data_IF_690434298077
#
_entry.id   IF_690434298077
#
_cell.length_a   1.000
_cell.length_b   1.000
_cell.length_c   1.000
_cell.angle_alpha   90.00
_cell.angle_beta   90.00
_cell.angle_gamma   90.00
#
_symmetry.space_group_name_H-M   'P 1'
#
loop_
_entity.id
_entity.type
_entity.pdbx_description
1 polymer ?
#
# COMPACT_ATOMS: atom_id res chain seq x y z
N UNK A 1 14.68 -7.88 2.45
CA UNK A 1 13.44 -7.15 1.71
C UNK A 1 14.18 -5.55 1.81
N UNK A 2 13.86 -4.78 0.57
CA UNK A 2 14.33 -3.91 0.40
C UNK A 2 14.43 -2.82 1.78
N UNK A 3 15.31 -1.97 1.88
CA UNK A 3 14.94 -0.79 3.01
C UNK A 3 14.48 0.37 2.82
N UNK A 4 13.59 0.58 3.92
CA UNK A 4 12.17 1.57 3.93
C UNK A 4 11.20 1.32 3.04
N UNK A 5 10.80 0.16 2.79
CA UNK A 5 9.88 -0.55 2.42
C UNK A 5 8.96 -0.65 3.90
N UNK A 6 7.76 -0.27 4.28
CA UNK A 6 6.94 -0.13 5.20
C UNK A 6 5.74 -1.44 5.17
N UNK A 7 5.46 -3.04 5.56
CA UNK A 7 4.64 -3.57 5.49
C UNK A 7 3.57 -3.27 6.43
N UNK A 8 2.56 -3.06 6.10
CA UNK A 8 1.38 -3.04 7.78
C UNK A 8 0.71 -4.32 7.54
N UNK A 9 0.02 -5.00 8.19
CA UNK A 9 -1.10 -5.45 8.34
C UNK A 9 -1.97 -5.04 9.39
N UNK A 10 -2.95 -4.99 9.29
CA UNK A 10 -3.96 -4.38 9.90
C UNK A 10 -4.34 -5.43 11.27
N UNK A 11 -5.05 -4.43 11.88
CA UNK A 11 -5.95 -5.39 13.13
C UNK A 11 -7.25 -5.31 12.63
N UNK A 12 -7.74 -6.67 12.35
CA UNK A 12 -9.24 -6.70 11.57
C UNK A 12 -9.90 -7.13 12.61
N UNK A 13 -11.47 -6.29 12.74
CA UNK A 13 -12.49 -6.27 13.43
C UNK A 13 -13.56 -7.40 13.06
N UNK A 14 -13.53 -8.67 13.52
CA UNK A 14 -14.19 -9.56 13.16
C UNK A 14 -16.02 -9.44 13.44
N UNK A 15 -17.10 -9.15 13.54
CA UNK A 15 -18.30 -9.68 13.77
C UNK A 15 -18.99 -10.36 12.95
N UNK A 16 -20.39 -10.75 13.40
CA UNK A 16 -21.60 -11.07 12.40
C UNK A 16 -21.52 -10.68 11.20
N UNK A 17 -21.50 -8.93 10.93
CA UNK A 17 -21.88 -8.40 9.68
C UNK A 17 -20.71 -8.74 9.02
N UNK A 18 -19.21 -8.96 9.13
CA UNK A 18 -18.23 -9.04 7.94
C UNK A 18 -17.12 -9.00 8.87
N UNK A 19 -16.01 -7.85 8.50
CA UNK A 19 -14.93 -7.46 8.52
C UNK A 19 -14.88 -6.05 8.77
N UNK A 20 -13.50 -5.19 9.57
CA UNK A 20 -13.37 -4.03 9.64
C UNK A 20 -12.42 -3.62 9.86
N UNK A 21 -11.49 -2.93 9.33
CA UNK A 21 -10.29 -2.94 9.46
C UNK A 21 -9.60 -0.91 9.12
N UNK A 22 -8.71 -0.56 9.43
CA UNK A 22 -8.39 1.24 9.08
C UNK A 22 -7.41 1.00 8.09
N UNK A 23 -7.53 1.42 6.96
CA UNK A 23 -6.32 1.01 5.90
C UNK A 23 -5.25 2.38 6.26
N UNK A 24 -5.41 3.40 6.63
CA UNK A 24 -4.33 4.60 7.22
C UNK A 24 -5.14 5.47 8.19
N UNK A 25 -4.26 5.64 9.10
CA UNK A 25 -4.73 6.79 10.22
C UNK A 25 -3.03 7.71 10.55
N UNK A 26 -2.97 8.65 10.61
CA UNK A 26 -2.06 9.86 10.44
C UNK A 26 -0.94 9.87 11.96
N UNK A 27 -1.59 9.06 12.74
CA UNK A 27 -1.18 8.86 13.98
C UNK A 27 -0.73 7.29 14.29
N UNK A 28 -1.26 6.50 13.07
CA UNK A 28 -0.71 5.07 13.49
C UNK A 28 1.05 5.69 13.42
N UNK A 29 1.90 4.36 14.11
CA UNK A 29 3.37 5.10 14.50
C UNK A 29 4.17 4.02 13.36
N UNK A 30 3.55 3.41 12.51
CA UNK A 30 4.17 2.33 11.59
C UNK A 30 4.67 3.73 10.55
N UNK A 31 3.80 4.67 10.65
CA UNK A 31 4.48 5.83 9.15
C UNK A 31 5.31 6.81 9.79
N UNK A 32 5.62 7.02 11.21
CA UNK A 32 6.09 8.04 11.76
C UNK A 32 5.82 9.55 10.99
N UNK A 33 6.71 10.31 10.32
CA UNK A 33 6.06 11.65 10.13
C UNK A 33 5.87 11.48 8.77
N UNK A 34 5.16 10.91 8.35
CA UNK A 34 4.89 10.42 6.55
C UNK A 34 2.99 10.65 6.90
N UNK A 35 2.77 11.69 5.97
CA UNK A 35 1.66 11.97 5.69
C UNK A 35 1.00 11.65 4.40
N UNK A 36 -0.23 11.28 3.95
CA UNK A 36 -0.61 11.30 2.83
C UNK A 36 -2.11 11.45 2.52
N UNK A 37 -2.05 12.35 1.39
CA UNK A 37 -3.07 14.06 1.24
C UNK A 37 -4.14 13.31 -0.37
N UNK A 38 -3.55 12.30 -0.56
CA UNK A 38 -4.44 11.93 -1.61
C UNK A 38 -4.50 10.30 -1.80
N UNK A 39 -5.49 10.47 -2.56
CA UNK A 39 -6.08 9.31 -2.74
C UNK A 39 -6.58 8.30 -4.06
N UNK A 40 -6.11 7.18 -4.67
CA UNK A 40 -6.65 6.73 -5.83
C UNK A 40 -6.92 5.45 -5.85
N UNK A 41 -8.54 5.21 -6.75
CA UNK A 41 -8.49 4.05 -6.60
C UNK A 41 -8.41 3.08 -7.99
N UNK A 42 -7.93 2.15 -8.08
CA UNK A 42 -7.79 2.10 -9.78
C UNK A 42 -8.60 0.53 -9.89
N UNK A 43 -8.81 -0.05 -10.54
CA UNK A 43 -9.57 -1.56 -11.46
C UNK A 43 -8.77 -1.93 -12.20
N UNK A 44 -8.49 -3.11 -12.46
CA UNK A 44 -7.43 -4.00 -13.50
C UNK A 44 -8.08 -5.30 -13.78
N UNK A 45 -8.42 -5.44 -15.13
CA UNK A 45 -9.07 -6.83 -15.56
C UNK A 45 -8.12 -8.01 -15.22
N UNK A 46 -8.32 -8.92 -15.31
CA UNK A 46 -7.50 -9.84 -15.09
C UNK A 46 -6.27 -9.98 -16.59
N UNK A 47 -5.06 -10.11 -16.05
CA UNK A 47 -3.70 -10.48 -17.09
C UNK A 47 -3.33 -8.53 -17.15
N UNK A 48 -3.80 -7.89 -16.78
CA UNK A 48 -3.41 -6.50 -16.95
C UNK A 48 -1.83 -6.30 -16.33
N UNK A 49 -1.33 -5.82 -16.92
CA UNK A 49 0.02 -5.24 -16.54
C UNK A 49 0.20 -3.42 -16.91
N UNK A 50 0.16 -2.96 -15.04
CA UNK A 50 0.82 -1.68 -14.90
C UNK A 50 1.93 -2.07 -14.29
N UNK A 51 2.89 -0.54 -14.81
CA UNK A 51 4.49 -0.21 -14.57
C UNK A 51 5.46 -0.69 -15.45
N UNK A 52 6.45 -0.35 -15.05
CA UNK A 52 7.13 0.03 -13.69
C UNK A 52 6.77 1.06 -14.03
N UNK A 53 6.52 1.85 -12.40
CA UNK A 53 6.56 3.32 -12.60
C UNK A 53 7.04 3.45 -10.87
N UNK A 54 7.99 4.85 -11.26
CA UNK A 54 8.87 5.14 -9.74
C UNK A 54 8.63 7.02 -10.11
N UNK A 55 8.84 7.17 -8.77
CA UNK A 55 9.19 8.69 -8.83
C UNK A 55 10.00 8.97 -7.59
N UNK A 56 10.60 9.96 -7.01
CA UNK A 56 12.21 10.19 -5.72
C UNK A 56 11.21 11.69 -5.38
N UNK A 57 9.74 11.61 -5.47
CA UNK A 57 9.41 12.85 -4.36
C UNK A 57 8.19 12.73 -3.25
N UNK A 58 8.04 11.57 -3.94
CA UNK A 58 6.13 11.02 -2.74
C UNK A 58 6.44 9.48 -2.62
N UNK A 59 6.25 9.26 -0.99
CA UNK A 59 5.86 8.23 -0.35
C UNK A 59 4.30 7.82 -0.62
N UNK A 60 4.03 6.12 -1.16
CA UNK A 60 2.95 6.06 -1.68
C UNK A 60 2.23 4.23 -0.75
N UNK A 61 1.14 4.42 -0.02
CA UNK A 61 0.63 3.61 0.54
C UNK A 61 -0.21 2.81 -0.66
N UNK A 62 -0.01 1.28 -0.51
CA UNK A 62 -0.55 0.99 -2.17
C UNK A 62 -1.30 -0.09 -0.64
N UNK A 63 -2.79 -0.85 -0.89
CA UNK A 63 -3.85 -2.02 -0.52
C UNK A 63 -3.96 -2.46 -1.98
N UNK A 64 -4.18 -3.82 -1.64
CA UNK A 64 -4.92 -4.34 -2.61
C UNK A 64 -6.17 -4.87 -1.71
N UNK A 65 -7.76 -3.72 -2.33
CA UNK A 65 -8.70 -3.90 -1.58
C UNK A 65 -9.62 -5.34 -2.18
N UNK A 66 -9.41 -5.92 -2.97
CA UNK A 66 -10.05 -6.91 -3.80
C UNK A 66 -9.10 -7.89 -4.60
N UNK A 67 -9.80 -8.89 -4.84
CA UNK A 67 -8.94 -9.94 -5.33
C UNK A 67 -7.37 -10.04 -4.74
N UNK A 68 -6.85 -10.80 -6.04
CA UNK A 68 -4.95 -10.78 -5.51
C UNK A 68 -4.41 -9.61 -6.68
N UNK A 69 -2.84 -9.29 -6.46
CA UNK A 69 -1.98 -8.70 -7.56
C UNK A 69 -0.56 -9.17 -7.03
N UNK A 70 -0.42 -9.32 -7.72
CA UNK A 70 1.26 -9.42 -8.37
C UNK A 70 2.19 -8.31 -8.02
N UNK A 71 2.71 -8.21 -7.14
CA UNK A 71 3.54 -6.42 -6.77
C UNK A 71 4.84 -6.69 -7.06
N UNK A 72 5.50 -5.78 -7.60
CA UNK A 72 7.16 -5.89 -7.93
C UNK A 72 7.54 -4.77 -8.00
N UNK A 73 8.29 -4.71 -6.52
CA UNK A 73 9.14 -3.52 -6.54
C UNK A 73 10.98 -3.77 -6.79
N UNK A 74 11.24 -2.64 -7.47
CA UNK A 74 12.79 -2.06 -7.53
C UNK A 74 13.17 -1.15 -7.30
N UNK A 75 14.44 -1.67 -6.44
CA UNK A 75 15.13 -0.39 -6.03
C UNK A 75 16.16 -0.40 -6.52
N UNK A 76 16.31 1.00 -7.02
CA UNK A 76 17.35 1.60 -8.27
C UNK A 76 18.67 2.61 -7.71
N UNK A 77 18.00 3.00 -6.53
CA UNK A 77 18.92 3.57 -5.43
C UNK A 77 20.35 3.26 -5.53
N UNK A 78 21.49 4.14 -6.07
CA UNK A 78 22.66 3.78 -5.93
C UNK A 78 23.06 3.93 -4.09
N UNK A 79 23.79 2.74 -3.62
CA UNK A 79 24.38 2.67 -2.40
C UNK A 79 25.09 3.81 -2.11
#
# INVERSE_FOLDING_TARGET
>A
MINDVIIRNPDVHTDYRGDLWTLWRHTDLEWGELSFNHDKVSTSRKNVLRGIHGDNKSWKLITCLYGDIYFVMVDNRES
#
